data_IF_816817636498
#
_entry.id   IF_816817636498
#
_cell.length_a   1.000
_cell.length_b   1.000
_cell.length_c   1.000
_cell.angle_alpha   90.00
_cell.angle_beta   90.00
_cell.angle_gamma   90.00
#
_symmetry.space_group_name_H-M   'P 1'
#
loop_
_entity.id
_entity.type
_entity.pdbx_description
1 polymer ?
#
# COMPACT_ATOMS: atom_id res chain seq x y z
N UNK A 1 16.48 -1.13 3.77
CA UNK A 1 15.35 -0.54 4.49
C UNK A 1 14.43 -0.79 3.68
N UNK A 2 14.02 -1.24 2.79
CA UNK A 2 12.79 -1.29 1.69
C UNK A 2 11.81 -1.80 2.14
N UNK A 3 11.87 -2.65 2.91
CA UNK A 3 10.20 -3.89 3.43
C UNK A 3 9.95 -3.27 4.60
N UNK A 4 10.21 -2.42 5.23
CA UNK A 4 9.45 -1.80 6.62
C UNK A 4 8.44 -0.89 6.00
N UNK A 5 9.08 -0.07 5.29
CA UNK A 5 8.36 0.95 4.55
C UNK A 5 7.03 0.72 3.90
N UNK A 6 7.09 -0.56 3.06
CA UNK A 6 6.44 -1.21 2.44
C UNK A 6 5.02 -1.64 3.54
N UNK A 7 5.51 -2.60 4.35
CA UNK A 7 4.56 -2.99 5.37
C UNK A 7 3.79 -1.86 6.24
N UNK A 8 4.37 -0.61 6.10
CA UNK A 8 4.05 0.27 6.75
C UNK A 8 2.85 1.26 5.62
N UNK A 9 3.05 1.06 4.61
CA UNK A 9 2.57 1.40 3.45
C UNK A 9 0.83 0.99 3.09
N UNK A 10 1.41 -0.60 2.83
CA UNK A 10 0.20 -1.46 2.81
C UNK A 10 -0.82 -1.25 4.02
N UNK A 11 -0.21 -0.77 5.77
CA UNK A 11 -1.30 -0.72 6.37
C UNK A 11 -1.93 0.29 6.42
N UNK A 12 -1.15 1.61 6.02
CA UNK A 12 -2.11 2.51 6.19
C UNK A 12 -2.93 2.78 4.58
N UNK A 13 -3.16 2.18 3.70
CA UNK A 13 -4.01 1.92 2.79
C UNK A 13 -4.69 1.39 2.82
N UNK A 14 -4.53 0.02 3.41
CA UNK A 14 -5.46 -1.16 4.14
C UNK A 14 -6.90 -0.22 4.86
N UNK A 15 -6.01 0.09 6.11
CA UNK A 15 -6.81 0.66 6.95
C UNK A 15 -7.85 2.44 6.36
N UNK A 16 -6.78 3.10 5.16
CA UNK A 16 -7.90 3.98 4.94
C UNK A 16 -9.52 3.12 4.11
N UNK A 17 -9.06 2.19 2.81
CA UNK A 17 -9.98 1.35 2.67
C UNK A 17 -10.56 0.86 3.08
N UNK A 18 -10.43 0.44 4.68
CA UNK A 18 -11.31 -0.77 5.65
C UNK A 18 -12.17 0.30 5.55
N UNK A 19 -11.76 1.70 6.29
CA UNK A 19 -12.42 3.04 6.85
C UNK A 19 -13.12 3.54 6.28
N UNK A 20 -12.91 3.90 4.49
CA UNK A 20 -13.68 4.24 3.88
C UNK A 20 -15.21 3.25 3.51
N UNK A 21 -15.18 2.02 3.42
CA UNK A 21 -16.21 1.40 2.98
C UNK A 21 -16.80 1.25 4.33
N UNK A 22 -16.33 1.83 6.17
CA UNK A 22 -17.49 1.77 7.06
C UNK A 22 -17.24 0.94 7.66
N UNK A 23 -15.92 0.01 7.93
CA UNK A 23 -15.23 -0.95 8.75
C UNK A 23 -16.37 -2.00 8.95
N UNK A 24 -16.24 -2.62 7.89
CA UNK A 24 -17.06 -3.95 8.03
C UNK A 24 -16.36 -5.04 8.94
N UNK A 25 -17.22 -5.00 9.68
CA UNK A 25 -16.15 -6.35 10.62
C UNK A 25 -15.93 -8.01 10.31
N UNK A 26 -14.73 -8.09 10.09
CA UNK A 26 -14.62 -9.48 9.17
C UNK A 26 -13.81 -9.66 7.58
N UNK A 27 -13.91 -8.42 7.51
CA UNK A 27 -13.11 -8.31 6.28
C UNK A 27 -12.37 -7.15 6.04
N UNK A 28 -11.83 -7.41 7.40
CA UNK A 28 -10.27 -6.26 7.50
C UNK A 28 -9.34 -6.97 6.33
N UNK A 29 -9.26 -8.37 6.74
CA UNK A 29 -8.03 -9.53 6.00
C UNK A 29 -7.92 -8.89 4.16
N UNK A 30 -9.35 -8.60 3.86
CA UNK A 30 -9.69 -8.76 2.46
C UNK A 30 -8.77 -7.65 1.96
N UNK A 31 -8.90 -6.03 2.60
CA UNK A 31 -8.29 -4.90 2.58
C UNK A 31 -7.03 -4.98 2.50
N UNK A 32 -6.61 -5.47 3.29
CA UNK A 32 -4.84 -5.93 3.74
C UNK A 32 -4.09 -6.39 2.67
N UNK A 33 -5.17 -7.68 2.47
CA UNK A 33 -4.47 -8.42 0.79
C UNK A 33 -4.54 -7.71 -0.53
N UNK A 34 -5.80 -7.03 -0.57
CA UNK A 34 -5.85 -6.16 -1.80
C UNK A 34 -5.22 -4.80 -1.83
N UNK A 35 -4.74 -3.97 -0.80
CA UNK A 35 -3.95 -2.69 -0.33
C UNK A 35 -2.22 -3.94 -1.01
N UNK A 36 -1.84 -4.87 -0.07
CA UNK A 36 -0.29 -5.56 -0.33
C UNK A 36 -0.30 -5.96 -1.77
N UNK A 37 -1.41 -6.20 -2.47
CA UNK A 37 -0.93 -6.38 -3.33
C UNK A 37 -0.92 -5.35 -4.85
N UNK A 38 -1.38 -3.68 -4.33
CA UNK A 38 -1.43 -3.11 -4.99
C UNK A 38 -0.17 -2.00 -4.88
N UNK A 39 0.76 -2.48 -3.65
CA UNK A 39 1.98 -1.52 -3.20
C UNK A 39 2.73 -2.64 -4.08
N UNK A 40 2.62 -3.82 -3.30
CA UNK A 40 3.56 -5.00 -4.29
C UNK A 40 3.75 -4.47 -5.80
N UNK A 41 2.69 -4.41 -6.89
CA UNK A 41 2.45 -3.65 -7.99
C UNK A 41 3.62 -2.25 -8.34
N UNK A 42 3.09 -1.80 -7.05
CA UNK A 42 3.52 -0.49 -8.06
C UNK A 42 4.80 -0.08 -7.25
N UNK A 43 5.43 -1.16 -6.34
CA UNK A 43 7.11 -1.27 -6.15
C UNK A 43 7.98 -1.25 -7.37
N UNK A 44 7.54 -1.94 -8.30
CA UNK A 44 8.43 -2.24 -9.94
C UNK A 44 8.43 -1.15 -10.56
N UNK A 45 7.17 -0.49 -10.22
CA UNK A 45 7.65 1.08 -10.84
C UNK A 45 7.62 2.15 -10.69
N UNK A 46 7.61 2.06 -9.61
CA UNK A 46 8.30 3.70 -8.26
C UNK A 46 9.73 3.24 -7.79
N UNK A 47 10.28 2.22 -7.67
CA UNK A 47 11.40 1.96 -7.69
C UNK A 47 12.25 2.39 -9.06
N UNK A 48 11.54 1.90 -9.97
CA UNK A 48 12.54 2.71 -11.52
C UNK A 48 12.61 3.88 -11.72
N UNK A 49 11.95 4.81 -11.04
CA UNK A 49 12.29 5.94 -11.45
C UNK A 49 12.97 6.87 -10.35
N UNK A 50 14.21 6.77 -10.27
CA UNK A 50 15.02 7.89 -9.50
C UNK A 50 14.52 9.30 -9.63
N UNK A 51 13.94 9.79 -8.17
CA UNK A 51 13.63 11.48 -8.50
C UNK A 51 15.39 11.90 -9.09
N UNK A 52 15.10 11.88 -10.24
CA UNK A 52 16.15 12.74 -10.90
C UNK A 52 15.11 13.98 -12.00
N UNK A 53 14.58 14.16 -11.66
CA UNK A 53 14.04 15.50 -12.17
C UNK A 53 15.09 16.34 -11.55
N UNK A 54 15.84 16.06 -12.07
CA UNK A 54 16.94 17.82 -11.90
C UNK A 54 16.62 18.44 -13.36
N UNK A 55 15.92 19.60 -12.94
CA UNK A 55 15.81 20.90 -13.69
C UNK A 55 15.89 22.38 -13.05
#
# INVERSE_FOLDING_TARGET
MAKLDRDEEVRRRAYFLWEKAGRPSGMEHHFWAEAAREIEGEEQEEQREPRSIAR
#
